data_IF_467775799594
#
_entry.id   IF_467775799594
#
_cell.length_a   1.000
_cell.length_b   1.000
_cell.length_c   1.000
_cell.angle_alpha   90.00
_cell.angle_beta   90.00
_cell.angle_gamma   90.00
#
_symmetry.space_group_name_H-M   'P 1'
#
loop_
_entity.id
_entity.type
_entity.pdbx_description
1 polymer ?
#
# COMPACT_ATOMS: atom_id res chain seq x y z
N UNK A 1 36.72 3.35 -27.14
CA UNK A 1 36.88 2.22 -26.02
C UNK A 1 35.84 3.03 -25.43
N UNK A 2 34.47 2.48 -25.31
CA UNK A 2 33.51 2.98 -24.62
C UNK A 2 33.29 2.47 -23.40
N UNK A 3 32.89 3.62 -22.61
CA UNK A 3 32.22 3.74 -21.53
C UNK A 3 31.32 2.55 -20.30
N UNK A 4 31.96 2.05 -19.91
CA UNK A 4 31.33 1.16 -19.21
C UNK A 4 30.63 1.34 -17.92
N UNK A 5 29.85 2.78 -18.07
CA UNK A 5 28.33 3.09 -17.29
C UNK A 5 27.35 2.46 -17.35
N UNK A 6 27.40 1.59 -16.97
CA UNK A 6 25.52 0.81 -17.77
C UNK A 6 25.58 -0.54 -17.03
N UNK A 7 25.60 -0.46 -15.88
CA UNK A 7 25.20 -1.06 -14.52
C UNK A 7 23.86 -1.32 -14.06
N UNK A 8 22.31 -0.91 -15.10
CA UNK A 8 21.66 -1.15 -15.11
C UNK A 8 20.86 -2.32 -15.62
N UNK A 9 22.25 -3.43 -15.03
CA UNK A 9 21.89 -4.66 -16.05
C UNK A 9 21.13 -5.53 -15.23
N UNK A 10 19.77 -5.65 -15.33
CA UNK A 10 18.47 -7.32 -15.30
C UNK A 10 17.01 -6.60 -15.11
N UNK A 11 17.10 -5.03 -15.10
CA UNK A 11 15.64 -4.55 -15.18
C UNK A 11 14.67 -5.17 -15.82
N UNK A 12 13.57 -6.03 -15.74
CA UNK A 12 12.80 -6.95 -16.51
C UNK A 12 12.46 -6.04 -17.58
N UNK A 13 12.92 -5.56 -18.53
CA UNK A 13 13.34 -4.51 -19.73
C UNK A 13 11.88 -4.95 -20.31
N UNK A 14 11.24 -6.69 -20.85
CA UNK A 14 10.48 -7.14 -22.02
C UNK A 14 8.75 -7.09 -21.19
N UNK A 15 7.86 -6.41 -21.75
CA UNK A 15 6.56 -6.13 -20.95
C UNK A 15 5.44 -7.46 -21.06
N UNK A 16 6.28 -8.42 -22.16
CA UNK A 16 5.51 -9.62 -22.29
C UNK A 16 6.29 -10.65 -21.57
N UNK A 17 7.39 -10.56 -21.11
CA UNK A 17 8.05 -11.50 -19.83
C UNK A 17 7.73 -11.06 -18.84
N UNK A 18 7.60 -10.23 -18.28
CA UNK A 18 7.09 -9.49 -17.16
C UNK A 18 5.68 -9.87 -16.73
N UNK A 19 4.92 -10.10 -17.99
CA UNK A 19 3.68 -10.58 -18.17
C UNK A 19 3.32 -12.13 -17.76
N UNK A 20 4.43 -12.99 -18.67
CA UNK A 20 4.16 -14.16 -18.38
C UNK A 20 4.61 -14.13 -16.42
N UNK A 21 5.84 -13.66 -16.15
CA UNK A 21 6.10 -14.02 -14.96
C UNK A 21 4.45 -13.51 -13.83
N UNK A 22 4.50 -12.53 -14.18
CA UNK A 22 3.44 -12.22 -13.32
C UNK A 22 2.01 -13.26 -13.21
N UNK A 23 1.77 -13.82 -14.23
CA UNK A 23 0.48 -15.03 -14.46
C UNK A 23 1.33 -16.03 -13.55
N UNK A 24 2.33 -16.27 -13.95
CA UNK A 24 3.20 -17.50 -12.56
C UNK A 24 2.96 -17.20 -11.41
N UNK A 25 3.30 -16.22 -11.23
CA UNK A 25 3.26 -15.90 -9.59
C UNK A 25 1.67 -15.54 -9.41
N UNK A 26 0.90 -15.17 -10.16
CA UNK A 26 -0.55 -15.05 -9.71
C UNK A 26 -0.99 -16.85 -9.65
N UNK A 27 -1.02 -17.54 -9.91
CA UNK A 27 -1.08 -19.04 -10.35
C UNK A 27 -0.22 -19.35 -9.13
N UNK A 28 0.76 -19.12 -8.66
CA UNK A 28 1.08 -20.07 -7.97
C UNK A 28 1.04 -19.47 -5.88
N UNK A 29 0.85 -18.35 -6.31
CA UNK A 29 0.40 -17.31 -4.75
C UNK A 29 -1.56 -17.63 -4.70
N UNK A 30 -1.93 -18.02 -5.81
CA UNK A 30 -3.41 -18.27 -5.33
C UNK A 30 -3.66 -19.88 -4.93
N UNK A 31 -3.03 -20.38 -4.98
CA UNK A 31 -2.77 -22.22 -4.40
C UNK A 31 -2.72 -21.78 -3.16
N UNK A 32 -2.88 -22.18 -2.08
CA UNK A 32 -3.56 -22.25 -0.69
C UNK A 32 -2.17 -22.76 -0.28
N UNK A 33 -1.58 -23.88 -0.73
CA UNK A 33 -0.48 -24.98 -0.06
C UNK A 33 0.65 -24.18 -0.25
N UNK A 34 1.03 -22.93 -1.37
CA UNK A 34 2.18 -22.30 -1.68
C UNK A 34 2.66 -21.98 -0.24
N UNK A 35 1.72 -20.99 0.47
CA UNK A 35 2.25 -20.48 1.65
C UNK A 35 2.66 -21.36 2.90
N UNK A 36 2.03 -22.57 2.85
CA UNK A 36 2.78 -23.39 3.48
C UNK A 36 3.74 -24.36 3.36
N UNK A 37 4.66 -23.83 2.48
CA UNK A 37 5.51 -24.65 2.30
C UNK A 37 7.19 -23.94 2.75
N UNK A 38 7.00 -22.55 2.55
CA UNK A 38 8.10 -22.05 2.95
C UNK A 38 7.44 -20.34 3.08
N UNK A 39 7.98 -19.59 4.26
CA UNK A 39 7.88 -18.00 4.44
C UNK A 39 8.72 -17.32 3.42
N UNK A 40 10.32 -17.87 3.37
CA UNK A 40 11.34 -17.06 2.59
C UNK A 40 11.01 -17.50 1.11
N UNK A 41 10.02 -19.02 0.72
CA UNK A 41 9.96 -18.62 -0.44
C UNK A 41 8.86 -17.98 -1.02
N UNK A 42 8.20 -17.76 -0.36
CA UNK A 42 6.62 -16.75 0.05
C UNK A 42 7.20 -15.13 -0.80
N UNK A 43 8.10 -15.05 0.33
CA UNK A 43 8.77 -13.80 0.05
C UNK A 43 9.14 -13.13 -1.78
N UNK A 44 9.83 -14.41 -1.44
CA UNK A 44 10.79 -14.13 -3.03
C UNK A 44 10.03 -14.21 -4.22
N UNK A 45 8.99 -15.29 -4.16
CA UNK A 45 7.75 -14.68 -5.20
C UNK A 45 7.26 -13.67 -5.50
N UNK A 46 6.95 -13.11 -4.26
CA UNK A 46 6.38 -11.66 -4.29
C UNK A 46 7.19 -10.76 -4.54
N UNK A 47 9.01 -10.69 -4.28
CA UNK A 47 9.53 -9.52 -4.76
C UNK A 47 9.46 -9.28 -6.33
N UNK A 48 9.20 -10.68 -6.81
CA UNK A 48 9.10 -10.31 -8.42
C UNK A 48 7.96 -9.37 -8.74
N UNK A 49 7.19 -9.05 -8.12
CA UNK A 49 5.76 -8.15 -8.12
C UNK A 49 6.37 -6.72 -7.67
N UNK A 50 7.56 -6.83 -7.07
CA UNK A 50 8.13 -5.55 -6.87
C UNK A 50 8.95 -4.90 -8.40
N UNK A 51 9.61 -5.91 -8.38
CA UNK A 51 10.41 -5.73 -9.82
C UNK A 51 8.96 -5.78 -10.94
N UNK A 52 8.71 -6.36 -11.31
CA UNK A 52 7.20 -5.72 -11.97
C UNK A 52 7.20 -4.25 -12.04
N UNK A 53 6.62 -3.93 -10.99
CA UNK A 53 6.32 -3.13 -10.37
C UNK A 53 6.90 -1.69 -10.72
N UNK A 54 8.19 -1.73 -10.66
CA UNK A 54 9.37 -0.74 -10.58
C UNK A 54 9.66 -0.49 -12.24
N UNK A 55 8.55 -1.55 -13.31
CA UNK A 55 9.73 -1.64 -14.74
C UNK A 55 8.50 -1.43 -15.54
N UNK A 56 7.19 -1.53 -15.01
CA UNK A 56 6.31 -1.81 -15.71
C UNK A 56 4.86 -1.34 -15.44
N UNK A 57 4.52 0.03 -15.57
CA UNK A 57 3.28 0.47 -14.92
C UNK A 57 2.19 0.45 -15.29
N UNK A 58 1.91 -0.18 -16.52
CA UNK A 58 0.78 -0.23 -17.72
C UNK A 58 0.31 -1.99 -16.53
N UNK A 59 1.30 -2.19 -15.73
CA UNK A 59 0.75 -3.42 -15.40
C UNK A 59 0.22 -3.83 -13.76
N UNK A 60 0.29 -2.16 -13.34
CA UNK A 60 0.12 -2.13 -11.63
C UNK A 60 -1.44 -2.37 -11.20
N UNK A 61 -2.36 -2.19 -11.67
CA UNK A 61 -3.68 -2.81 -12.03
C UNK A 61 -3.83 -4.28 -11.97
N UNK A 62 -3.12 -5.02 -12.71
CA UNK A 62 -3.01 -6.47 -12.35
C UNK A 62 -2.41 -6.70 -11.22
N UNK A 63 -1.43 -6.39 -10.54
CA UNK A 63 -0.79 -6.25 -9.56
C UNK A 63 -1.50 -6.17 -8.48
N UNK A 64 -2.29 -4.88 -8.36
CA UNK A 64 -2.91 -4.68 -6.98
C UNK A 64 -4.18 -5.40 -7.01
N UNK A 65 -4.87 -5.85 -7.87
CA UNK A 65 -6.17 -6.57 -8.04
C UNK A 65 -5.23 -8.10 -7.58
N UNK A 66 -4.07 -8.82 -8.10
CA UNK A 66 -3.72 -10.03 -7.48
C UNK A 66 -3.71 -9.73 -5.65
N UNK A 67 -2.97 -8.52 -4.84
CA UNK A 67 -2.83 -8.32 -3.76
C UNK A 67 -4.01 -8.13 -2.95
N UNK A 68 -4.80 -7.31 -3.72
CA UNK A 68 -6.01 -7.12 -3.07
C UNK A 68 -6.62 -8.78 -2.85
N UNK A 69 -6.75 -9.29 -3.77
CA UNK A 69 -7.55 -10.88 -3.10
C UNK A 69 -6.87 -11.48 -2.35
N UNK A 70 -5.31 -11.80 -2.87
CA UNK A 70 -4.64 -12.22 -1.41
C UNK A 70 -4.65 -11.67 0.19
N UNK A 71 -4.96 -10.96 -0.08
CA UNK A 71 -5.33 -9.75 1.50
C UNK A 71 -6.65 -9.85 1.80
N UNK A 72 -7.63 -10.29 0.88
CA UNK A 72 -8.83 -10.41 1.56
C UNK A 72 -9.05 -12.16 1.60
N UNK A 73 -8.47 -12.85 1.26
CA UNK A 73 -8.22 -14.39 1.30
C UNK A 73 -8.48 -14.52 2.44
N UNK A 74 -8.80 -15.74 2.83
CA UNK A 74 -8.68 -16.06 4.05
C UNK A 74 -7.99 -17.87 3.98
N UNK A 75 -7.08 -18.00 4.65
CA UNK A 75 -6.04 -19.65 4.89
C UNK A 75 -5.85 -19.65 6.17
N UNK A 76 -7.18 -20.82 6.33
CA UNK A 76 -7.54 -21.47 7.63
C UNK A 76 -5.98 -22.59 8.28
N UNK A 77 -5.14 -22.89 7.31
CA UNK A 77 -4.03 -23.56 7.58
C UNK A 77 -2.60 -22.82 8.41
N UNK A 78 -2.78 -21.35 7.90
CA UNK A 78 -2.22 -20.22 8.35
C UNK A 78 -2.63 -19.39 9.51
N UNK A 79 -3.25 -19.65 10.29
CA UNK A 79 -4.12 -19.09 11.34
C UNK A 79 -3.49 -17.81 12.04
N UNK A 80 -2.34 -18.40 12.15
CA UNK A 80 -1.30 -17.73 13.49
C UNK A 80 -0.33 -17.37 13.02
N UNK A 81 -0.10 -17.60 11.66
CA UNK A 81 1.23 -16.85 10.03
C UNK A 81 0.67 -15.46 9.43
N UNK A 82 -1.18 -15.87 9.82
CA UNK A 82 -1.95 -14.77 8.90
C UNK A 82 -1.36 -13.14 8.79
N UNK A 83 -1.04 -12.87 10.27
CA UNK A 83 -0.78 -11.06 10.55
C UNK A 83 0.21 -11.07 9.34
N UNK A 84 1.08 -11.80 9.61
CA UNK A 84 2.78 -11.67 8.60
C UNK A 84 2.62 -11.81 7.74
N UNK A 85 1.82 -12.91 7.23
CA UNK A 85 1.34 -12.65 5.52
C UNK A 85 1.16 -11.48 4.92
N UNK A 86 -0.51 -10.84 5.83
CA UNK A 86 -1.05 -9.78 6.11
C UNK A 86 -0.45 -8.13 5.61
N UNK A 87 0.66 -8.29 6.17
CA UNK A 87 1.75 -7.80 6.45
C UNK A 87 2.71 -7.66 5.69
N UNK A 88 2.99 -8.81 4.96
CA UNK A 88 4.12 -8.88 3.58
C UNK A 88 3.47 -8.32 2.67
N UNK A 89 1.47 -8.53 2.17
CA UNK A 89 1.15 -8.12 1.04
C UNK A 89 0.75 -6.56 1.03
N UNK A 90 0.72 -6.11 2.57
CA UNK A 90 0.61 -4.31 2.55
C UNK A 90 2.08 -3.81 1.96
N UNK A 91 3.08 -4.52 2.66
CA UNK A 91 4.60 -4.01 2.10
C UNK A 91 4.62 -4.16 0.28
N UNK A 92 4.28 -4.82 -0.14
CA UNK A 92 3.80 -4.26 -1.21
C UNK A 92 3.29 -3.56 -2.03
N UNK A 93 1.75 -3.67 -1.53
CA UNK A 93 1.21 -2.60 -2.07
C UNK A 93 1.74 -1.50 -1.39
N UNK A 94 2.24 -0.91 -0.46
CA UNK A 94 3.42 0.14 -0.01
C UNK A 94 4.34 0.64 -1.67
N UNK A 95 5.01 -0.36 -1.47
CA UNK A 95 6.01 -0.64 -2.96
C UNK A 95 5.07 0.27 -3.92
N UNK A 96 3.87 -0.25 -4.29
CA UNK A 96 3.30 -0.17 -5.20
C UNK A 96 2.23 1.38 -5.45
N UNK A 97 2.22 1.96 -4.29
CA UNK A 97 2.15 3.17 -4.02
C UNK A 97 3.44 4.09 -4.19
N UNK A 98 4.46 3.51 -3.55
CA UNK A 98 5.56 4.51 -4.10
C UNK A 98 6.35 4.30 -5.50
N UNK A 99 5.60 3.70 -6.32
CA UNK A 99 5.68 3.37 -7.78
C UNK A 99 4.33 4.18 -8.62
N UNK A 100 3.51 5.64 -8.09
CA UNK A 100 2.67 5.73 -8.55
C UNK A 100 1.15 5.70 -8.69
N UNK A 101 0.84 4.14 -7.88
CA UNK A 101 -0.48 3.50 -7.83
C UNK A 101 -1.05 4.08 -6.84
N UNK A 102 -0.90 4.90 -6.27
CA UNK A 102 -1.41 5.78 -4.70
C UNK A 102 -3.08 5.12 -4.53
N UNK A 103 -3.67 5.84 -5.72
CA UNK A 103 -5.05 6.02 -5.24
C UNK A 103 -5.95 5.01 -4.86
N UNK A 104 -5.83 3.78 -6.05
CA UNK A 104 -6.25 2.04 -6.01
C UNK A 104 -5.93 1.35 -4.50
N UNK A 105 -4.80 1.69 -4.05
CA UNK A 105 -4.03 1.22 -2.95
C UNK A 105 -4.80 1.58 -1.32
N UNK A 106 -4.80 2.95 -1.06
CA UNK A 106 -5.58 3.18 -0.47
C UNK A 106 -7.30 3.00 -0.13
N UNK A 107 -7.78 3.11 -1.90
CA UNK A 107 -8.75 2.68 -1.66
C UNK A 107 -9.19 2.04 -0.97
N UNK A 108 -8.38 0.55 -1.68
CA UNK A 108 -8.94 -0.90 -0.55
C UNK A 108 -8.53 -1.16 0.72
N UNK A 109 -7.36 -0.53 0.75
CA UNK A 109 -6.94 -1.08 2.31
C UNK A 109 -8.16 0.48 3.12
N UNK A 110 -8.77 1.89 2.47
CA UNK A 110 -10.27 2.25 2.94
C UNK A 110 -11.16 1.11 3.10
N UNK A 111 -11.83 0.69 1.72
CA UNK A 111 -12.58 -0.39 1.35
C UNK A 111 -12.30 -1.59 2.85
N UNK A 112 -11.51 -2.44 3.20
CA UNK A 112 -11.26 -3.06 4.11
C UNK A 112 -11.35 -2.53 5.22
N UNK A 113 -11.19 -1.96 5.95
CA UNK A 113 -11.37 -0.89 6.90
C UNK A 113 -12.90 -0.89 7.05
N UNK A 114 -13.95 -0.40 6.25
CA UNK A 114 -14.91 -0.46 6.25
C UNK A 114 -15.89 -1.45 6.26
N UNK A 115 -15.15 -2.57 5.69
CA UNK A 115 -15.73 -3.96 5.72
C UNK A 115 -15.30 -4.60 6.63
N UNK A 116 -14.29 -4.28 7.82
CA UNK A 116 -13.42 -5.57 9.10
C UNK A 116 -12.82 -6.58 8.18
N UNK A 117 -12.18 -6.39 6.96
CA UNK A 117 -11.43 -7.80 6.72
C UNK A 117 -10.28 -7.57 7.35
N UNK A 118 -10.07 -6.48 7.21
CA UNK A 118 -8.38 -6.32 7.85
C UNK A 118 -8.59 -5.62 9.40
N UNK A 119 -7.50 -6.16 10.09
CA UNK A 119 -7.21 -5.86 11.77
C UNK A 119 -7.05 -4.56 11.46
N UNK A 120 -7.30 -3.36 12.77
CA UNK A 120 -6.83 -2.27 12.81
C UNK A 120 -5.15 -1.90 13.22
N UNK A 121 -4.65 -3.27 13.61
CA UNK A 121 -3.15 -3.59 13.43
C UNK A 121 -2.82 -3.29 12.45
N UNK A 122 -3.48 -3.44 11.63
CA UNK A 122 -2.52 -3.95 10.03
C UNK A 122 -2.92 -2.88 9.70
N UNK A 123 -4.19 -1.78 9.17
CA UNK A 123 -4.42 -1.00 8.49
C UNK A 123 -3.57 0.47 9.45
N UNK A 124 -3.39 0.25 10.78
CA UNK A 124 -2.48 1.44 11.31
C UNK A 124 -0.64 1.17 10.75
N UNK A 125 -0.39 -0.14 10.61
CA UNK A 125 1.12 -0.29 10.44
C UNK A 125 0.77 0.19 8.94
N UNK A 126 0.08 -0.11 7.97
CA UNK A 126 -0.22 0.81 6.44
C UNK A 126 0.15 1.90 6.87
N UNK A 127 -0.73 2.64 7.48
CA UNK A 127 -1.05 4.48 8.01
C UNK A 127 0.31 4.38 8.58
N UNK A 128 1.09 4.29 9.04
CA UNK A 128 2.12 4.53 9.60
C UNK A 128 3.33 4.45 8.63
N UNK A 129 3.15 3.34 7.78
CA UNK A 129 4.33 3.57 6.56
C UNK A 129 4.48 4.32 5.87
N UNK A 130 2.88 4.68 5.06
CA UNK A 130 2.81 5.48 4.30
C UNK A 130 3.00 7.04 4.50
N UNK A 131 2.92 7.22 5.93
CA UNK A 131 3.10 8.91 6.59
C UNK A 131 4.70 8.86 6.56
N UNK A 132 5.47 7.49 6.73
CA UNK A 132 6.97 8.12 7.17
C UNK A 132 7.68 8.27 5.05
N UNK A 133 6.74 7.80 4.11
CA UNK A 133 6.92 7.99 2.81
C UNK A 133 6.84 8.86 1.87
N UNK A 134 5.44 9.51 2.71
CA UNK A 134 4.97 10.97 1.53
C UNK A 134 5.34 12.15 2.57
N UNK A 135 5.42 13.40 1.55
CA UNK A 135 5.53 14.50 1.97
C UNK A 135 4.78 15.55 1.41
N UNK A 136 4.47 16.45 1.50
CA UNK A 136 3.47 17.94 0.95
C UNK A 136 4.38 17.81 -0.44
N UNK A 137 3.52 18.76 -1.05
CA UNK A 137 2.55 18.79 -1.32
C UNK A 137 1.33 18.43 -1.65
N UNK A 138 0.39 17.31 -0.63
CA UNK A 138 -0.72 16.41 -1.09
C UNK A 138 -1.50 16.72 -2.13
N UNK A 139 -2.03 16.19 -2.97
CA UNK A 139 -3.17 16.28 -3.54
C UNK A 139 -4.92 16.24 -3.37
N UNK A 140 -5.87 16.73 -3.42
CA UNK A 140 -7.04 16.11 -3.22
C UNK A 140 -7.15 15.48 -3.21
N UNK A 141 -7.14 14.53 -4.07
CA UNK A 141 -7.83 12.77 -4.27
C UNK A 141 -6.71 12.30 -3.85
N UNK A 142 -5.81 12.16 -3.13
CA UNK A 142 -5.26 11.21 -2.21
C UNK A 142 -5.66 11.80 -0.65
N UNK A 143 -5.74 13.21 -0.26
CA UNK A 143 -6.02 13.70 1.04
C UNK A 143 -7.57 13.06 1.00
N UNK A 144 -8.53 13.18 0.08
CA UNK A 144 -9.75 12.69 -0.01
C UNK A 144 -9.96 11.13 0.31
N UNK A 145 -9.06 10.69 -0.11
CA UNK A 145 -9.34 8.90 0.30
C UNK A 145 -8.75 8.34 1.55
N UNK A 146 -7.04 8.99 1.56
CA UNK A 146 -6.63 8.87 3.05
C UNK A 146 -6.65 9.09 4.40
N UNK A 147 -7.76 10.53 4.11
CA UNK A 147 -8.00 11.24 5.42
C UNK A 147 -9.20 10.43 6.31
N UNK A 148 -10.18 9.29 5.96
CA UNK A 148 -10.81 8.92 6.44
C UNK A 148 -10.41 7.57 7.27
N UNK A 149 -8.81 7.23 6.51
CA UNK A 149 -7.88 6.24 7.59
C UNK A 149 -7.88 7.03 8.81
N UNK A 150 -7.16 8.11 8.78
CA UNK A 150 -7.03 8.94 9.70
C UNK A 150 -7.98 9.52 10.83
N UNK A 151 -9.71 9.65 10.92
CA UNK A 151 -10.60 9.85 11.50
C UNK A 151 -11.17 8.31 12.36
N UNK A 152 -10.43 7.36 12.01
CA UNK A 152 -10.84 6.21 12.55
C UNK A 152 -10.11 6.44 14.20
N UNK A 153 -10.42 6.56 15.42
CA UNK A 153 -9.88 7.09 16.68
C UNK A 153 -8.98 5.48 17.29
N UNK A 154 -9.08 4.23 16.49
CA UNK A 154 -9.10 2.77 16.80
C UNK A 154 -7.77 2.76 16.21
N UNK A 155 -7.38 3.69 15.22
CA UNK A 155 -6.17 3.75 14.04
C UNK A 155 -5.25 4.37 14.59
N UNK A 156 -5.82 5.85 15.17
CA UNK A 156 -4.75 6.92 15.39
C UNK A 156 -4.47 6.48 16.57
N UNK A 157 -5.41 6.77 17.58
CA UNK A 157 -5.07 6.86 19.11
C UNK A 157 -3.63 6.24 19.94
N UNK A 158 -2.81 5.09 18.79
CA UNK A 158 -1.46 4.92 19.14
C UNK A 158 -0.71 5.10 18.01
N UNK A 159 -1.13 6.05 17.13
CA UNK A 159 0.40 6.67 16.22
C UNK A 159 0.36 7.83 17.09
N UNK A 160 -0.81 9.07 17.31
CA UNK A 160 -0.29 10.02 17.67
C UNK A 160 0.45 10.15 19.21
N UNK A 161 1.90 10.12 19.02
CA UNK A 161 2.69 10.78 20.20
C UNK A 161 2.26 12.02 21.11
N UNK A 162 2.51 11.88 22.34
CA UNK A 162 2.28 13.37 22.91
C UNK A 162 2.93 14.43 22.35
N UNK A 163 3.82 14.43 21.66
CA UNK A 163 4.73 15.69 21.08
C UNK A 163 4.32 16.02 19.50
N UNK A 164 4.31 17.40 19.50
CA UNK A 164 3.27 18.46 18.65
C UNK A 164 3.86 17.94 16.88
N UNK A 165 5.13 17.09 16.59
CA UNK A 165 6.08 16.81 15.44
C UNK A 165 5.65 15.09 15.58
N UNK A 166 4.21 14.92 15.58
CA UNK A 166 4.07 13.52 15.32
C UNK A 166 3.47 13.87 13.36
N UNK A 167 3.75 12.35 12.98
CA UNK A 167 3.48 12.38 11.17
C UNK A 167 1.82 12.33 11.31
N UNK A 168 0.95 12.25 12.00
CA UNK A 168 -0.57 12.41 11.58
C UNK A 168 -0.87 14.22 11.75
N UNK A 169 -0.34 14.53 12.74
CA UNK A 169 -0.86 16.14 13.18
C UNK A 169 -0.21 16.95 11.79
N UNK A 170 1.32 16.52 11.81
CA UNK A 170 1.51 16.89 10.60
C UNK A 170 0.83 16.84 9.09
N UNK A 171 0.77 15.86 8.82
CA UNK A 171 -0.46 15.68 7.99
C UNK A 171 -1.60 16.44 8.10
N UNK A 172 -2.18 16.26 8.94
CA UNK A 172 -3.24 16.80 8.95
C UNK A 172 -3.13 18.46 8.88
N UNK A 173 -2.64 19.39 9.36
CA UNK A 173 -1.81 20.54 9.16
C UNK A 173 -1.67 21.15 7.88
N UNK A 174 -0.85 19.94 7.56
CA UNK A 174 -0.76 20.41 5.97
C UNK A 174 -1.40 19.89 4.70
N UNK A 175 -2.73 18.98 5.06
CA UNK A 175 -3.93 18.54 4.77
C UNK A 175 -4.50 20.05 3.78
N UNK A 176 -5.24 19.96 2.52
CA UNK A 176 -5.78 21.17 1.72
C UNK A 176 -6.70 21.41 2.95
N UNK A 177 -7.15 22.54 3.69
CA UNK A 177 -8.29 22.71 4.22
C UNK A 177 -9.10 23.26 3.24
N UNK A 178 -10.65 22.57 3.58
CA UNK A 178 -11.49 23.10 2.57
C UNK A 178 -11.39 24.46 3.31
N UNK A 179 -10.74 25.65 2.46
CA UNK A 179 -10.99 27.10 2.28
C UNK A 179 -12.57 27.70 1.84
N UNK A 180 -13.47 27.66 2.76
CA UNK A 180 -14.44 28.55 2.49
C UNK A 180 -15.81 27.93 2.96
N UNK A 181 -16.26 28.06 3.84
CA UNK A 181 -17.79 28.78 4.07
C UNK A 181 -18.06 29.95 4.83
N UNK A 182 -17.41 31.00 4.58
CA UNK A 182 -17.73 32.35 4.95
C UNK A 182 -18.02 32.79 6.86
N UNK A 183 -17.17 33.68 7.34
CA UNK A 183 -17.91 34.57 7.83
C UNK A 183 -19.33 35.24 7.56
N UNK A 184 -20.29 34.79 8.34
CA UNK A 184 -21.26 35.38 8.31
C UNK A 184 -21.19 36.39 9.71
N UNK A 185 -21.03 37.66 9.54
CA UNK A 185 -21.18 38.83 10.40
C UNK A 185 -21.96 38.50 11.29
N UNK A 186 -21.86 38.58 12.85
CA UNK A 186 -22.88 39.51 13.35
C UNK A 186 -23.11 40.71 12.84
N UNK A 187 -24.30 41.26 12.17
CA UNK A 187 -24.88 42.42 12.40
C UNK A 187 -26.31 43.08 12.24
N UNK A 188 -27.27 43.29 13.28
CA UNK A 188 -28.89 43.25 13.59
C UNK A 188 -29.34 42.35 13.97
#
# INVERSE_FOLDING_TARGET
>A
MSDWRGTEGARNRYPIVSMGVFWWVESTATNPSFFEVSAETTSLVLVLLDEITSCHPLQHTYIMSLLQRLLEASYPSLEVQMQELKRTFLDHMIHLLSCDHVIPVVSCIHKCMISGTLDHSLIRYFVSEVLSIIGPPYSTEFTSVFLPLLQNDEIVSSLVSQTKDDPVSLFLAECPHKSKKKKKSKNN
#
